data_IF_397126229137
#
_entry.id   IF_397126229137
#
_cell.length_a   1.000
_cell.length_b   1.000
_cell.length_c   1.000
_cell.angle_alpha   90.00
_cell.angle_beta   90.00
_cell.angle_gamma   90.00
#
_symmetry.space_group_name_H-M   'P 1'
#
loop_
_entity.id
_entity.type
_entity.pdbx_description
1 polymer ?
#
# COMPACT_ATOMS: atom_id res chain seq x y z
N UNK A 1 17.47 -17.15 22.24
CA UNK A 1 16.37 -17.56 21.45
C UNK A 1 16.70 -19.67 20.50
N UNK A 2 15.86 -20.18 21.38
CA UNK A 2 15.86 -21.32 20.43
C UNK A 2 15.78 -21.16 18.61
N UNK A 3 16.58 -21.73 18.24
CA UNK A 3 16.03 -21.82 16.78
C UNK A 3 14.68 -22.16 15.97
N UNK A 4 14.74 -23.50 16.71
CA UNK A 4 13.26 -23.91 16.43
C UNK A 4 11.74 -22.99 17.03
N UNK A 5 11.87 -22.28 17.82
CA UNK A 5 11.23 -21.10 18.45
C UNK A 5 11.13 -19.96 17.33
N UNK A 6 12.36 -19.53 17.48
CA UNK A 6 12.55 -18.54 16.22
C UNK A 6 11.83 -18.82 14.80
N UNK A 7 11.80 -20.32 14.25
CA UNK A 7 11.26 -20.53 13.11
C UNK A 7 9.88 -20.62 13.46
N UNK A 8 9.41 -21.25 14.60
CA UNK A 8 7.82 -21.67 14.39
C UNK A 8 7.33 -19.77 15.11
N UNK A 9 7.84 -18.66 15.24
CA UNK A 9 7.15 -17.43 15.61
C UNK A 9 7.21 -16.96 14.30
N UNK A 10 8.16 -16.96 13.30
CA UNK A 10 8.23 -16.26 11.81
C UNK A 10 7.61 -17.20 11.31
N UNK A 11 7.18 -18.68 10.75
CA UNK A 11 6.03 -19.39 10.37
C UNK A 11 4.43 -19.07 10.54
N UNK A 12 4.47 -18.41 11.96
CA UNK A 12 3.03 -17.64 12.06
C UNK A 12 2.53 -16.89 11.82
N UNK A 13 3.72 -15.57 11.76
CA UNK A 13 4.03 -14.58 11.22
C UNK A 13 3.75 -14.61 10.04
N UNK A 14 4.38 -15.15 9.23
CA UNK A 14 4.20 -15.50 7.50
C UNK A 14 3.23 -15.69 7.14
N UNK A 15 2.42 -16.58 8.03
CA UNK A 15 1.16 -17.57 7.68
C UNK A 15 -0.11 -16.14 8.34
N UNK A 16 -0.24 -15.31 9.08
CA UNK A 16 -0.79 -14.19 10.06
C UNK A 16 -0.53 -12.77 8.43
N UNK A 17 0.41 -12.70 7.82
CA UNK A 17 0.72 -11.79 6.55
C UNK A 17 -0.30 -12.39 5.53
N UNK A 18 0.49 -13.63 4.63
CA UNK A 18 0.05 -14.48 4.15
C UNK A 18 -1.72 -14.17 4.27
N UNK A 19 -2.38 -14.36 5.21
CA UNK A 19 -3.82 -14.48 5.45
C UNK A 19 -4.44 -13.04 5.12
N UNK A 20 -4.13 -11.89 5.68
CA UNK A 20 -3.73 -10.46 5.95
C UNK A 20 -3.92 -10.27 4.35
N UNK A 21 -2.87 -10.69 3.60
CA UNK A 21 -2.82 -10.31 1.77
C UNK A 21 -3.78 -10.94 1.32
N UNK A 22 -4.65 -12.16 1.62
CA UNK A 22 -5.31 -13.09 0.75
C UNK A 22 -7.01 -12.66 0.84
N UNK A 23 -6.93 -12.20 2.43
CA UNK A 23 -7.94 -11.74 2.71
C UNK A 23 -8.21 -10.16 1.88
N UNK A 24 -7.42 -9.48 1.32
CA UNK A 24 -7.01 -7.80 0.92
C UNK A 24 -7.17 -8.37 -0.74
N UNK A 25 -6.67 -9.32 -0.96
CA UNK A 25 -6.84 -10.02 -2.45
C UNK A 25 -8.45 -10.18 -2.84
N UNK A 26 -9.65 -10.20 -2.18
CA UNK A 26 -10.75 -10.50 -2.18
C UNK A 26 -11.59 -9.32 -2.22
N UNK A 27 -10.69 -8.01 -1.86
CA UNK A 27 -11.46 -7.15 -2.14
C UNK A 27 -10.65 -6.47 -3.69
N UNK A 28 -9.84 -6.67 -4.38
CA UNK A 28 -8.86 -6.37 -5.65
C UNK A 28 -9.69 -5.37 -6.42
N UNK A 29 -11.05 -5.71 -6.92
CA UNK A 29 -11.67 -4.84 -7.61
C UNK A 29 -11.77 -3.32 -7.04
N UNK A 30 -11.45 -3.06 -5.86
CA UNK A 30 -11.50 -1.69 -5.03
C UNK A 30 -10.32 -1.25 -4.82
N UNK A 31 -9.13 -1.66 -5.46
CA UNK A 31 -7.91 -1.53 -4.62
C UNK A 31 -7.36 -0.68 -6.23
N UNK A 32 -7.26 0.40 -5.54
CA UNK A 32 -6.20 1.35 -6.62
C UNK A 32 -4.76 1.26 -6.41
N UNK A 33 -3.99 2.26 -7.98
CA UNK A 33 -2.65 1.71 -7.83
C UNK A 33 -2.16 2.41 -6.45
N UNK A 34 -2.61 3.07 -6.19
CA UNK A 34 -1.80 3.89 -4.50
C UNK A 34 -1.91 3.18 -3.64
N UNK A 35 -3.08 2.32 -3.38
CA UNK A 35 -3.33 1.24 -2.18
C UNK A 35 -2.45 0.21 -2.31
N UNK A 36 -2.51 -0.48 -3.96
CA UNK A 36 -1.50 -1.68 -3.69
C UNK A 36 -0.54 -1.59 -3.87
N UNK A 37 0.33 -0.16 -4.14
CA UNK A 37 1.86 0.30 -3.43
C UNK A 37 1.92 -0.06 -1.99
N UNK A 38 0.97 1.09 -1.72
CA UNK A 38 1.05 1.06 0.03
C UNK A 38 1.00 -0.51 0.66
N UNK A 39 -0.02 -1.43 0.32
CA UNK A 39 0.00 -2.67 0.17
C UNK A 39 1.08 -3.94 0.52
N UNK A 40 1.79 -3.68 -0.96
CA UNK A 40 3.00 -4.56 -1.26
C UNK A 40 4.40 -3.93 -0.09
N UNK A 41 4.05 -2.55 -0.21
CA UNK A 41 5.43 -1.87 0.85
C UNK A 41 5.12 -2.45 2.28
N UNK A 42 4.40 -2.49 2.84
CA UNK A 42 3.84 -3.07 4.32
C UNK A 42 3.82 -4.16 4.83
N UNK A 43 3.18 -5.22 3.42
CA UNK A 43 3.11 -6.43 3.47
C UNK A 43 4.73 -7.14 3.42
N UNK A 44 5.36 -6.64 2.31
CA UNK A 44 7.19 -6.87 2.09
C UNK A 44 7.66 -6.31 3.52
N UNK A 45 7.44 -5.25 4.16
CA UNK A 45 8.33 -4.84 5.15
C UNK A 45 8.40 -5.86 6.41
N UNK A 46 6.69 -5.90 6.64
CA UNK A 46 6.16 -6.38 8.11
C UNK A 46 7.08 -7.96 7.78
N UNK A 47 6.83 -8.88 6.70
CA UNK A 47 7.14 -10.03 7.10
C UNK A 47 8.66 -10.45 6.49
N UNK A 48 9.56 -9.03 5.83
CA UNK A 48 10.99 -8.65 6.61
C UNK A 48 11.65 -8.36 7.77
N UNK A 49 11.23 -7.69 8.40
CA UNK A 49 11.57 -7.42 9.82
C UNK A 49 11.25 -8.62 10.52
N UNK A 50 9.86 -9.06 10.37
CA UNK A 50 9.37 -10.39 11.83
C UNK A 50 10.25 -11.49 11.22
N UNK A 51 10.61 -11.68 10.07
CA UNK A 51 11.99 -12.92 9.84
C UNK A 51 13.30 -12.95 10.24
N UNK A 52 13.49 -11.45 9.75
CA UNK A 52 14.97 -10.96 10.04
C UNK A 52 15.12 -11.34 11.30
N UNK A 53 14.01 -10.65 11.95
CA UNK A 53 14.89 -10.37 13.58
C UNK A 53 14.18 -11.65 14.19
N UNK A 54 13.66 -12.79 14.04
CA UNK A 54 13.23 -14.12 14.72
C UNK A 54 14.52 -14.84 14.49
N UNK A 55 15.14 -14.53 13.40
CA UNK A 55 16.21 -15.36 12.33
C UNK A 55 17.11 -14.92 13.15
N UNK A 56 17.71 -13.53 13.48
CA UNK A 56 18.69 -12.82 13.57
C UNK A 56 19.03 -12.87 14.92
N UNK A 57 16.97 -13.11 16.09
CA UNK A 57 17.54 -13.54 17.35
C UNK A 57 18.14 -15.17 17.59
N UNK A 58 18.19 -15.96 16.36
CA UNK A 58 18.79 -17.40 16.58
C UNK A 58 20.14 -17.62 15.94
N UNK A 59 20.70 -16.68 14.90
CA UNK A 59 21.63 -17.11 13.80
C UNK A 59 22.80 -15.60 13.71
N UNK A 60 23.49 -15.83 13.17
CA UNK A 60 24.05 -14.34 12.61
C UNK A 60 23.71 -14.03 11.38
N UNK A 61 24.04 -12.49 11.46
CA UNK A 61 23.62 -11.19 10.63
C UNK A 61 23.67 -11.82 8.92
N UNK A 62 24.27 -12.19 8.53
CA UNK A 62 24.61 -12.89 7.12
C UNK A 62 23.05 -13.67 6.63
N UNK A 63 23.12 -14.50 7.44
CA UNK A 63 22.29 -15.78 7.27
C UNK A 63 20.91 -14.90 7.90
N UNK A 64 20.72 -14.29 8.75
CA UNK A 64 19.03 -13.35 8.92
C UNK A 64 19.13 -12.58 7.72
N UNK A 65 19.58 -11.84 7.62
CA UNK A 65 19.89 -11.02 6.65
C UNK A 65 19.23 -11.76 4.84
N UNK A 66 19.99 -12.36 4.83
CA UNK A 66 19.48 -13.44 3.46
C UNK A 66 18.47 -13.79 3.45
N UNK A 67 17.86 -14.47 4.55
CA UNK A 67 16.23 -15.28 4.65
C UNK A 67 15.35 -13.88 5.30
N UNK A 68 15.36 -12.86 5.81
CA UNK A 68 14.59 -11.75 6.50
C UNK A 68 14.43 -11.07 4.61
N UNK A 69 15.56 -10.62 4.00
CA UNK A 69 15.21 -10.11 2.53
C UNK A 69 14.90 -10.81 1.29
N UNK A 70 15.39 -12.50 1.48
CA UNK A 70 14.58 -13.21 0.57
C UNK A 70 13.25 -13.04 0.49
N UNK A 71 12.86 -13.16 2.08
CA UNK A 71 11.64 -13.58 1.98
C UNK A 71 10.34 -12.27 2.08
N UNK A 72 10.85 -11.03 2.52
CA UNK A 72 10.37 -9.96 2.47
C UNK A 72 10.40 -9.22 1.08
N UNK A 73 11.03 -9.81 0.22
CA UNK A 73 11.33 -9.04 -1.83
C UNK A 73 9.92 -10.14 -1.98
N UNK A 74 10.36 -11.78 -1.91
CA UNK A 74 8.92 -12.35 -2.33
C UNK A 74 7.49 -11.93 -2.14
N UNK A 75 7.61 -11.63 -0.54
CA UNK A 75 6.00 -11.26 -0.16
C UNK A 75 5.70 -9.77 -0.70
N UNK A 76 6.91 -8.78 -0.68
CA UNK A 76 6.46 -7.75 -1.12
C UNK A 76 6.20 -7.35 -2.11
N UNK A 77 6.94 -8.36 -3.24
CA UNK A 77 6.58 -8.24 -4.52
C UNK A 77 5.25 -9.19 -5.07
N UNK A 78 4.98 -10.41 -4.69
CA UNK A 78 3.34 -11.22 -4.53
C UNK A 78 2.37 -10.07 -4.57
N UNK A 79 2.38 -9.51 -3.70
CA UNK A 79 1.23 -8.48 -2.74
C UNK A 79 1.42 -7.30 -3.03
N UNK A 80 2.27 -6.44 -3.68
CA UNK A 80 2.64 -5.75 -4.54
C UNK A 80 2.15 -5.36 -6.05
N UNK A 81 2.60 -6.68 -6.73
CA UNK A 81 1.60 -6.42 -7.86
C UNK A 81 0.31 -6.24 -7.87
N UNK A 82 -1.03 -6.28 -6.47
CA UNK A 82 -1.75 -5.70 -6.87
C UNK A 82 -1.60 -4.11 -7.28
N UNK A 83 -1.00 -3.35 -7.25
CA UNK A 83 -1.04 -1.94 -7.55
C UNK A 83 -0.03 -2.20 -9.30
N UNK A 84 0.00 -2.75 -9.43
CA UNK A 84 0.68 -3.16 -11.19
C UNK A 84 2.02 -2.85 -10.91
N UNK A 85 3.14 -2.80 -11.75
CA UNK A 85 4.84 -2.92 -12.16
C UNK A 85 5.06 -2.04 -10.78
N UNK A 86 4.63 -0.69 -10.39
CA UNK A 86 5.13 0.31 -9.54
C UNK A 86 4.71 -0.12 -8.27
N UNK A 87 3.95 -1.06 -7.61
CA UNK A 87 3.59 -1.72 -6.50
C UNK A 87 4.27 -3.28 -6.19
N UNK A 88 4.59 -3.24 -7.34
CA UNK A 88 5.57 -4.67 -7.24
C UNK A 88 7.20 -4.41 -6.74
N UNK A 89 7.41 -3.02 -7.62
CA UNK A 89 9.18 -2.43 -7.41
C UNK A 89 9.06 -1.99 -5.83
N UNK A 90 8.03 -0.94 -5.69
CA UNK A 90 8.43 -0.73 -3.92
C UNK A 90 7.65 -1.74 -3.02
N UNK A 91 7.11 -2.43 -3.35
CA UNK A 91 6.86 -3.53 -2.25
C UNK A 91 8.36 -4.89 -2.27
N UNK A 92 9.11 -4.38 -3.40
CA UNK A 92 10.71 -5.28 -3.21
C UNK A 92 11.23 -4.58 -2.25
N UNK A 93 11.49 -3.41 -2.47
CA UNK A 93 12.60 -2.35 -2.36
C UNK A 93 11.93 -2.17 -0.41
N UNK A 94 10.89 -2.40 -0.33
CA UNK A 94 9.99 -2.52 1.12
C UNK A 94 10.55 -3.81 1.76
N UNK A 95 10.32 -4.62 1.50
CA UNK A 95 11.07 -5.76 1.70
C UNK A 95 12.13 -5.93 1.78
N UNK A 96 13.17 -5.65 0.85
CA UNK A 96 14.71 -5.42 1.13
C UNK A 96 14.83 -4.51 2.19
N UNK A 97 14.23 -3.44 2.58
CA UNK A 97 14.59 -2.51 3.47
C UNK A 97 14.12 -3.10 4.65
N UNK A 98 12.84 -4.05 5.04
CA UNK A 98 12.74 -4.47 6.08
C UNK A 98 13.38 -5.87 6.55
N UNK A 99 14.11 -6.58 5.88
CA UNK A 99 14.72 -7.55 5.78
C UNK A 99 16.38 -7.43 6.82
N UNK A 100 16.59 -6.05 6.04
CA UNK A 100 17.68 -5.64 6.69
C UNK A 100 17.83 -5.18 7.97
N UNK A 101 16.75 -4.43 8.29
CA UNK A 101 16.43 -3.75 9.66
C UNK A 101 16.09 -5.13 10.85
N UNK A 102 15.45 -5.92 10.16
CA UNK A 102 14.86 -7.19 10.92
C UNK A 102 16.20 -7.83 11.53
N UNK A 103 17.05 -8.32 10.47
CA UNK A 103 18.31 -9.32 10.56
C UNK A 103 19.60 -8.41 11.76
N UNK A 104 19.67 -7.20 11.65
CA UNK A 104 20.21 -6.08 12.60
C UNK A 104 19.61 -6.20 13.94
N UNK A 105 18.50 -6.12 14.35
CA UNK A 105 17.77 -5.85 15.15
C UNK A 105 18.03 -7.33 15.94
N UNK A 106 17.50 -8.37 15.12
CA UNK A 106 17.86 -9.65 16.08
C UNK A 106 18.84 -9.80 16.22
N UNK A 107 20.32 -9.61 15.35
CA UNK A 107 21.52 -10.23 16.44
C UNK A 107 21.91 -9.27 17.51
N UNK A 108 21.29 -7.61 17.33
CA UNK A 108 21.99 -6.96 18.61
C UNK A 108 21.31 -7.08 19.59
N UNK A 109 19.95 -7.75 19.51
CA UNK A 109 19.55 -7.88 20.93
C UNK A 109 19.38 -9.21 21.44
N UNK A 110 20.33 -10.13 20.96
CA UNK A 110 20.55 -11.27 21.38
C UNK A 110 21.43 -11.47 22.58
N UNK A 111 21.68 -10.04 23.30
CA UNK A 111 22.92 -10.69 24.70
C UNK A 111 22.02 -10.93 25.92
N UNK A 112 20.21 -10.86 26.17
CA UNK A 112 19.57 -10.83 27.16
C UNK A 112 18.56 -12.10 26.28
N UNK A 113 18.10 -12.75 26.85
CA UNK A 113 16.68 -13.85 26.83
C UNK A 113 15.62 -12.64 26.98
N UNK A 114 15.77 -11.98 28.29
CA UNK A 114 14.75 -11.41 28.17
C UNK A 114 14.18 -10.12 27.46
N UNK A 115 15.40 -9.45 26.85
CA UNK A 115 15.03 -8.40 26.40
C UNK A 115 14.76 -8.89 24.39
N UNK A 116 14.52 -10.12 23.91
CA UNK A 116 14.80 -10.70 23.12
C UNK A 116 13.05 -10.94 22.79
N UNK A 117 12.89 -11.40 23.88
CA UNK A 117 11.18 -11.96 24.36
C UNK A 117 10.09 -10.59 24.44
N UNK A 118 10.90 -9.49 25.25
CA UNK A 118 10.22 -7.80 25.05
C UNK A 118 9.82 -7.52 23.90
N UNK A 119 10.94 -7.16 22.78
CA UNK A 119 10.79 -6.54 21.76
C UNK A 119 10.34 -7.86 20.57
N UNK A 120 10.26 -8.98 20.88
CA UNK A 120 9.31 -9.95 19.76
C UNK A 120 7.87 -9.18 20.28
N UNK A 121 7.54 -9.73 21.44
CA UNK A 121 6.05 -9.24 22.01
C UNK A 121 5.50 -7.59 21.64
N UNK A 122 6.42 -6.80 21.37
CA UNK A 122 6.38 -5.48 21.01
C UNK A 122 6.49 -5.38 19.17
N UNK A 123 7.38 -5.99 18.75
CA UNK A 123 7.91 -6.15 17.30
C UNK A 123 5.89 -6.69 17.04
N UNK A 124 5.53 -7.90 17.86
CA UNK A 124 4.13 -8.52 17.32
C UNK A 124 3.08 -7.59 17.53
N UNK A 125 2.79 -6.79 18.37
CA UNK A 125 1.92 -6.03 18.69
C UNK A 125 1.81 -4.67 17.43
N UNK A 126 2.64 -4.02 17.82
CA UNK A 126 3.06 -3.21 16.46
C UNK A 126 2.58 -3.47 15.19
N UNK A 127 3.00 -4.57 14.46
CA UNK A 127 3.03 -5.13 13.60
C UNK A 127 1.43 -5.88 13.04
N UNK A 128 0.82 -6.20 14.61
CA UNK A 128 -0.75 -6.43 14.31
C UNK A 128 -1.63 -5.13 14.28
N UNK A 129 -1.08 -3.91 14.98
CA UNK A 129 -1.66 -2.68 15.23
C UNK A 129 -1.44 -2.16 13.47
N UNK A 130 -0.77 -2.31 12.98
CA UNK A 130 -0.57 -1.31 11.65
C UNK A 130 -1.23 -2.85 10.49
N UNK A 131 -1.78 -3.90 10.68
CA UNK A 131 -2.14 -4.86 9.91
C UNK A 131 -3.70 -4.29 10.43
N UNK A 132 -4.24 -3.82 11.67
CA UNK A 132 -5.75 -3.41 11.94
C UNK A 132 -5.89 -2.27 10.96
N UNK A 133 -4.53 -1.07 11.10
CA UNK A 133 -4.82 0.21 10.45
C UNK A 133 -4.80 -0.12 8.99
N UNK A 134 -4.38 -0.62 8.62
CA UNK A 134 -3.93 -0.85 6.58
C UNK A 134 -5.61 -1.60 6.47
N UNK A 135 -5.91 -2.90 6.94
CA UNK A 135 -7.59 -3.18 6.97
C UNK A 135 -8.39 -2.21 6.78
N UNK A 136 -8.56 -1.24 8.11
CA UNK A 136 -8.83 -0.05 8.41
C UNK A 136 -9.14 0.82 7.13
N UNK A 137 -7.79 1.27 7.03
CA UNK A 137 -7.78 2.26 5.69
C UNK A 137 -8.03 2.29 3.96
N UNK A 138 -8.03 0.70 4.33
CA UNK A 138 -8.69 0.11 2.62
C UNK A 138 -10.02 0.13 3.09
N UNK A 139 -10.88 -0.20 3.94
CA UNK A 139 -12.22 -0.21 4.07
C UNK A 139 -12.66 1.15 3.78
N UNK A 140 -11.91 2.19 3.99
CA UNK A 140 -12.00 3.56 4.04
C UNK A 140 -11.84 4.14 2.65
N UNK A 141 -10.83 3.76 2.02
CA UNK A 141 -10.74 4.11 0.75
C UNK A 141 -11.44 3.44 0.09
N UNK A 142 -12.34 2.42 0.13
CA UNK A 142 -12.99 1.49 -1.27
C UNK A 142 -14.30 2.17 -0.68
N UNK A 143 -14.77 3.54 0.43
CA UNK A 143 -15.98 4.33 -0.07
C UNK A 143 -15.53 5.75 -0.73
N UNK A 144 -14.29 6.26 -0.56
CA UNK A 144 -14.53 7.13 -0.96
C UNK A 144 -13.87 7.33 -2.51
N UNK A 145 -15.24 7.76 -3.40
CA UNK A 145 -14.76 8.04 -4.78
C UNK A 145 -14.81 9.46 -4.95
N UNK A 146 -13.52 9.73 -5.63
CA UNK A 146 -13.33 10.79 -6.46
C UNK A 146 -13.95 11.08 -7.33
N UNK A 147 -13.86 12.05 -8.06
CA UNK A 147 -14.30 12.65 -9.50
C UNK A 147 -13.90 14.63 -9.79
N UNK A 148 -13.41 14.55 -10.93
CA UNK A 148 -12.28 15.45 -10.91
C UNK A 148 -13.42 16.59 -11.73
N UNK A 149 -13.01 17.88 -11.19
CA UNK A 149 -14.09 18.98 -11.67
C UNK A 149 -13.42 19.45 -12.90
N UNK A 150 -14.51 19.44 -13.87
CA UNK A 150 -14.18 19.60 -15.34
C UNK A 150 -13.82 20.92 -15.83
N UNK A 151 -14.03 21.91 -15.07
CA UNK A 151 -13.37 23.31 -15.55
C UNK A 151 -12.21 23.58 -14.59
N UNK A 152 -11.29 22.94 -13.75
CA UNK A 152 -10.56 23.47 -13.07
C UNK A 152 -9.06 21.96 -12.78
N UNK A 153 -9.67 20.76 -13.16
CA UNK A 153 -8.78 19.61 -13.04
C UNK A 153 -8.67 19.18 -11.42
N UNK A 154 -9.36 20.22 -10.67
CA UNK A 154 -9.12 19.73 -8.74
C UNK A 154 -9.94 18.00 -8.72
N UNK A 155 -9.71 17.53 -7.71
CA UNK A 155 -10.30 16.17 -7.59
C UNK A 155 -11.22 16.76 -6.71
N UNK A 156 -12.43 16.62 -6.09
CA UNK A 156 -13.56 16.39 -5.07
C UNK A 156 -14.00 15.36 -4.74
N UNK A 157 -14.14 14.77 -3.71
CA UNK A 157 -14.73 14.02 -2.45
C UNK A 157 -16.01 13.39 -3.13
N UNK A 158 -16.55 12.90 -4.08
CA UNK A 158 -18.25 12.33 -4.72
C UNK A 158 -18.86 12.17 -3.01
N UNK A 159 -18.36 11.54 -1.80
CA UNK A 159 -19.24 11.83 -0.95
C UNK A 159 -19.90 12.80 0.22
N UNK A 160 -18.19 13.81 0.16
CA UNK A 160 -18.49 14.89 0.52
C UNK A 160 -19.38 16.55 0.27
N UNK A 161 -18.96 16.14 -1.47
CA UNK A 161 -19.38 17.60 -2.43
C UNK A 161 -20.75 17.70 -2.26
N UNK A 162 -20.47 18.97 -1.69
CA UNK A 162 -21.91 19.88 -1.99
C UNK A 162 -22.74 20.27 -3.29
N UNK A 163 -21.43 20.67 -4.26
CA UNK A 163 -21.50 21.33 -5.58
C UNK A 163 -20.97 20.48 -6.57
N UNK A 164 -23.10 20.33 -7.10
CA UNK A 164 -22.56 19.30 -8.20
C UNK A 164 -24.00 20.13 -9.11
N UNK A 165 -24.00 20.14 -10.33
CA UNK A 165 -24.85 19.41 -11.44
C UNK A 165 -25.32 19.04 -12.64
N UNK A 166 -26.76 18.64 -12.44
CA UNK A 166 -26.92 17.40 -13.50
C UNK A 166 -26.76 17.63 -14.93
N UNK A 167 -26.17 17.04 -15.67
CA UNK A 167 -26.28 17.39 -17.39
C UNK A 167 -26.05 16.04 -17.79
N UNK A 168 -26.94 16.00 -18.83
CA UNK A 168 -27.31 14.06 -19.52
C UNK A 168 -27.61 13.46 -18.93
N UNK A 169 -27.94 14.04 -17.86
CA UNK A 169 -28.21 12.26 -16.56
C UNK A 169 -27.16 11.89 -16.24
N UNK A 170 -25.98 12.48 -16.08
CA UNK A 170 -25.10 12.25 -14.99
C UNK A 170 -24.49 13.58 -14.05
N UNK A 171 -24.64 12.93 -13.11
CA UNK A 171 -23.59 14.06 -11.73
C UNK A 171 -22.68 14.32 -11.95
N UNK A 172 -22.44 16.11 -11.80
CA UNK A 172 -21.28 16.85 -12.09
C UNK A 172 -20.82 17.06 -10.98
N UNK A 173 -19.50 17.11 -10.46
CA UNK A 173 -19.21 17.68 -9.02
C UNK A 173 -18.39 18.67 -8.90
N UNK A 174 -18.33 19.94 -8.26
CA UNK A 174 -17.26 20.79 -8.36
C UNK A 174 -16.45 21.10 -7.52
N UNK A 175 -15.25 21.73 -6.94
CA UNK A 175 -14.38 21.93 -6.28
C UNK A 175 -14.98 23.22 -5.62
N UNK A 176 -15.56 24.09 -5.90
CA UNK A 176 -15.62 25.96 -5.46
C UNK A 176 -17.08 25.68 -6.38
N UNK A 177 -17.95 27.00 -6.28
CA UNK A 177 -18.92 27.74 -6.58
C UNK A 177 -18.95 28.54 -7.81
N UNK A 178 -17.41 29.42 -8.48
CA UNK A 178 -17.06 29.19 -9.30
C UNK A 178 -16.65 28.64 -10.39
N UNK A 179 -17.01 26.99 -10.24
CA UNK A 179 -16.41 26.73 -11.29
C UNK A 179 -17.69 25.17 -11.35
N UNK A 180 -18.78 25.52 -10.78
CA UNK A 180 -20.54 25.24 -10.66
C UNK A 180 -20.64 26.33 -12.00
N UNK A 181 -20.72 27.55 -11.22
CA UNK A 181 -21.55 28.73 -12.13
C UNK A 181 -20.63 28.87 -13.52
N UNK A 182 -19.32 28.40 -13.62
CA UNK A 182 -18.93 28.47 -14.90
C UNK A 182 -18.96 27.15 -16.18
N UNK A 183 -19.34 26.00 -15.38
CA UNK A 183 -19.96 24.73 -15.87
C UNK A 183 -21.50 25.02 -16.53
N UNK A 184 -22.69 25.68 -15.60
CA UNK A 184 -23.46 25.95 -16.13
C UNK A 184 -23.76 27.15 -16.55
N UNK A 185 -23.15 28.19 -17.27
CA UNK A 185 -23.03 29.11 -18.46
C UNK A 185 -22.71 28.08 -19.52
N UNK A 186 -21.32 26.84 -19.63
CA UNK A 186 -21.21 26.25 -21.12
C UNK A 186 -21.03 25.19 -20.76
N UNK A 187 -21.54 24.44 -20.43
CA UNK A 187 -21.52 22.95 -20.13
C UNK A 187 -20.74 22.13 -21.28
N UNK A 188 -21.25 22.43 -22.09
CA UNK A 188 -20.68 21.37 -23.78
C UNK A 188 -18.91 21.50 -23.71
N UNK A 189 -18.78 23.06 -23.45
CA UNK A 189 -17.51 23.52 -23.59
C UNK A 189 -16.47 22.82 -22.71
N UNK A 190 -16.88 22.48 -21.15
CA UNK A 190 -15.95 22.14 -20.25
C UNK A 190 -16.16 20.31 -20.48
N UNK A 191 -17.32 19.42 -21.01
CA UNK A 191 -17.46 18.10 -21.27
C UNK A 191 -15.95 18.04 -22.53
N UNK A 192 -16.15 18.52 -23.27
CA UNK A 192 -15.29 18.07 -24.38
C UNK A 192 -13.87 18.86 -23.95
N UNK A 193 -14.25 19.23 -23.52
CA UNK A 193 -12.10 19.52 -22.57
C UNK A 193 -11.92 18.57 -22.07
N UNK A 194 -12.59 17.95 -20.96
CA UNK A 194 -12.55 16.80 -20.34
C UNK A 194 -12.26 15.39 -21.07
N UNK A 195 -12.96 15.23 -22.01
CA UNK A 195 -13.00 13.77 -23.18
C UNK A 195 -11.77 14.26 -23.90
N UNK A 196 -11.45 14.85 -24.53
CA UNK A 196 -10.00 15.43 -25.01
C UNK A 196 -8.94 15.10 -24.12
N UNK A 197 -8.90 15.55 -22.94
CA UNK A 197 -7.67 14.64 -21.85
C UNK A 197 -7.17 13.20 -21.30
N UNK A 198 -8.49 12.64 -21.40
CA UNK A 198 -8.46 11.54 -21.84
C UNK A 198 -8.29 10.59 -22.91
N UNK A 199 -7.88 11.56 -23.72
CA UNK A 199 -7.55 10.76 -25.04
C UNK A 199 -5.93 10.10 -24.49
N UNK A 200 -5.36 9.18 -24.71
CA UNK A 200 -4.04 8.63 -25.28
C UNK A 200 -3.34 9.84 -25.81
N UNK A 201 -2.41 10.46 -25.58
CA UNK A 201 -1.67 11.42 -26.66
C UNK A 201 -0.90 10.30 -27.47
N UNK A 202 -1.47 10.11 -28.63
CA UNK A 202 -0.41 9.28 -29.70
C UNK A 202 0.95 10.09 -29.81
N UNK A 203 1.93 9.60 -29.47
CA UNK A 203 3.07 9.81 -29.30
C UNK A 203 3.52 10.04 -30.51
N UNK A 204 2.71 10.24 -31.62
CA UNK A 204 3.41 10.62 -33.02
C UNK A 204 3.67 12.13 -33.70
N UNK A 205 3.10 13.13 -32.97
CA UNK A 205 3.52 14.74 -32.91
C UNK A 205 3.89 15.70 -31.88
N UNK A 206 5.50 15.13 -31.98
CA UNK A 206 6.50 16.33 -31.83
C UNK A 206 7.00 16.75 -32.75
N UNK A 207 6.82 18.02 -33.36
CA UNK A 207 7.55 19.13 -34.25
C UNK A 207 9.26 18.62 -33.63
N UNK A 208 10.24 18.79 -34.95
CA UNK A 208 11.55 18.34 -35.16
C UNK A 208 11.98 19.23 -34.50
#
# INVERSE_FOLDING_TARGET
>A
MDLTIAILLSVVFIVISAGVGIYLLRYRAFVTEMLGMMLGMTMGMMSGIAVGFFIGAATDMFISNLVGVTVGIVFGAVFGRLGGLMGAMDGSMGGFMGGMMGGMLGVMINISPMAVWVTAIFTTVICLAIYVALIRLIQQSTFKQYAKDPVCDMLVDVTTAKLTSDYHGETVYFCAAGCKRAFDKDPERYLVQALRQNTPVDAAQMPS
#
